data_IF_922297256683
#
_entry.id   IF_922297256683
#
_cell.length_a   1.000
_cell.length_b   1.000
_cell.length_c   1.000
_cell.angle_alpha   90.00
_cell.angle_beta   90.00
_cell.angle_gamma   90.00
#
_symmetry.space_group_name_H-M   'P 1'
#
loop_
_entity.id
_entity.type
_entity.pdbx_description
1 polymer ?
#
# COMPACT_ATOMS: atom_id res chain seq x y z
N UNK A 1 21.42 10.06 3.90
CA UNK A 1 21.51 8.96 4.72
C UNK A 1 19.76 9.62 5.63
N UNK A 2 19.08 10.78 5.36
CA UNK A 2 18.64 11.09 6.16
C UNK A 2 17.26 11.25 5.70
N UNK A 3 17.53 11.09 3.84
CA UNK A 3 16.46 11.64 3.41
C UNK A 3 15.27 10.02 2.82
N UNK A 4 15.53 8.81 3.02
CA UNK A 4 14.66 7.75 3.65
C UNK A 4 14.18 7.67 4.70
N UNK A 5 14.24 8.05 5.60
CA UNK A 5 14.16 8.45 6.86
C UNK A 5 12.39 8.70 7.05
N UNK A 6 12.16 9.87 5.98
CA UNK A 6 11.01 10.43 6.33
C UNK A 6 9.83 9.80 5.44
N UNK A 7 10.31 8.82 4.35
CA UNK A 7 8.99 7.51 3.62
C UNK A 7 8.86 6.40 4.28
N UNK A 8 10.22 5.78 5.57
CA UNK A 8 9.65 4.91 6.75
C UNK A 8 8.66 5.36 7.57
N UNK A 9 9.21 6.88 7.88
CA UNK A 9 8.37 7.34 8.75
C UNK A 9 6.43 7.54 8.06
N UNK A 10 6.29 7.67 7.00
CA UNK A 10 4.79 7.54 6.58
C UNK A 10 4.74 5.90 6.30
N UNK A 11 5.45 5.36 5.70
CA UNK A 11 5.32 3.55 6.31
C UNK A 11 4.90 3.30 7.41
N UNK A 12 5.45 3.72 8.48
CA UNK A 12 5.17 3.96 9.78
C UNK A 12 3.65 4.32 10.50
N UNK A 13 3.43 5.46 9.70
CA UNK A 13 1.84 5.72 9.93
C UNK A 13 1.22 5.13 9.21
N UNK A 14 1.23 4.25 7.83
CA UNK A 14 0.39 3.30 7.91
C UNK A 14 0.04 2.30 8.76
N UNK A 15 1.09 1.75 9.25
CA UNK A 15 1.30 0.70 10.08
C UNK A 15 0.74 1.40 11.75
N UNK A 16 0.61 2.49 12.19
CA UNK A 16 -0.30 2.66 13.09
C UNK A 16 -1.73 2.71 13.03
N UNK A 17 -2.29 3.47 11.29
CA UNK A 17 -3.54 3.23 10.98
C UNK A 17 -4.10 2.03 10.91
N UNK A 18 -3.34 1.17 10.56
CA UNK A 18 -3.95 0.41 10.59
C UNK A 18 -3.86 -0.49 12.27
N UNK A 19 -3.03 -0.16 13.07
CA UNK A 19 -3.36 -0.59 14.64
C UNK A 19 -4.73 0.45 15.01
N UNK A 20 -4.44 1.34 14.88
CA UNK A 20 -5.60 1.81 14.84
C UNK A 20 -7.42 1.60 14.64
N UNK A 21 -7.39 0.84 12.92
CA UNK A 21 -8.15 0.34 12.60
C UNK A 21 -8.76 -0.96 13.19
N UNK A 22 -7.70 -1.94 13.29
CA UNK A 22 -7.69 -3.37 14.06
C UNK A 22 -8.11 -3.21 15.47
N UNK A 23 -7.76 -2.56 16.22
CA UNK A 23 -7.90 -1.94 17.97
C UNK A 23 -8.87 -1.29 18.63
N UNK A 24 -8.93 0.27 18.08
CA UNK A 24 -9.21 1.02 18.59
C UNK A 24 -10.52 1.02 17.63
N UNK A 25 -11.10 1.35 16.47
CA UNK A 25 -12.36 1.29 15.48
C UNK A 25 -13.66 0.27 16.49
N UNK A 26 -13.24 -1.03 16.44
CA UNK A 26 -14.35 -1.58 16.84
C UNK A 26 -14.30 -1.48 18.36
N UNK A 27 -13.60 -0.93 18.97
CA UNK A 27 -14.05 -0.20 20.49
C UNK A 27 -14.72 0.69 20.67
N UNK A 28 -14.96 1.59 19.47
CA UNK A 28 -14.88 2.95 19.32
C UNK A 28 -16.61 3.04 18.64
N UNK A 29 -16.43 2.25 17.59
CA UNK A 29 -17.74 2.35 17.18
C UNK A 29 -19.08 1.16 17.25
N UNK A 30 -19.90 1.79 17.61
CA UNK A 30 -21.55 0.93 17.67
C UNK A 30 -21.00 -0.39 16.80
N UNK A 31 -21.67 -1.85 17.30
CA UNK A 31 -21.56 -2.87 16.54
C UNK A 31 -22.81 -2.52 15.18
N UNK A 32 -22.88 -2.33 14.13
CA UNK A 32 -23.15 -1.56 12.93
C UNK A 32 -23.29 -0.04 11.97
N UNK A 33 -22.42 0.36 12.72
CA UNK A 33 -22.36 2.04 12.61
C UNK A 33 -20.56 1.49 10.97
N UNK A 34 -20.85 1.87 10.34
CA UNK A 34 -19.74 2.08 9.46
C UNK A 34 -19.24 3.43 9.30
N UNK A 35 -17.57 3.41 9.63
CA UNK A 35 -17.67 4.48 9.73
C UNK A 35 -17.37 5.34 8.35
N UNK A 36 -17.55 6.73 8.47
CA UNK A 36 -17.44 7.43 7.30
C UNK A 36 -16.21 7.54 6.46
N UNK A 37 -14.72 7.19 7.00
CA UNK A 37 -13.75 7.00 6.22
C UNK A 37 -12.92 5.79 6.66
N UNK A 38 -12.72 4.46 5.53
CA UNK A 38 -11.78 3.57 6.18
C UNK A 38 -10.46 3.76 6.41
N UNK A 39 -10.15 3.43 7.30
CA UNK A 39 -9.14 3.77 7.95
C UNK A 39 -7.92 2.80 7.19
N UNK A 40 -8.69 1.46 6.97
CA UNK A 40 -7.71 0.79 6.27
C UNK A 40 -7.05 0.53 5.02
N UNK A 41 -8.11 1.42 4.23
CA UNK A 41 -7.89 2.13 2.80
C UNK A 41 -6.87 3.07 2.82
N UNK A 42 -7.30 4.04 3.37
CA UNK A 42 -5.91 5.25 3.63
C UNK A 42 -4.65 4.31 4.31
N UNK A 43 -4.62 3.87 5.40
CA UNK A 43 -3.73 3.30 5.22
C UNK A 43 -2.97 2.21 4.69
N UNK A 44 -3.54 1.85 3.54
CA UNK A 44 -3.00 0.84 2.31
C UNK A 44 -2.77 2.03 1.37
N UNK A 45 -3.29 2.84 0.82
CA UNK A 45 -2.48 3.84 -0.15
C UNK A 45 -1.70 4.49 0.63
N UNK A 46 -1.63 4.77 1.63
CA UNK A 46 -0.35 5.78 2.72
C UNK A 46 0.87 4.28 2.24
N UNK A 47 0.83 3.03 2.51
CA UNK A 47 1.75 1.99 2.22
C UNK A 47 2.00 2.15 0.85
N UNK A 48 1.19 2.21 0.29
CA UNK A 48 1.27 1.94 -2.16
C UNK A 48 1.80 3.17 -2.45
N UNK A 49 1.61 4.09 -2.14
CA UNK A 49 2.45 5.81 -1.96
C UNK A 49 3.89 5.70 -1.54
N UNK A 50 4.20 5.30 -0.09
CA UNK A 50 5.72 4.67 -0.33
C UNK A 50 6.40 3.80 -0.90
N UNK A 51 5.78 3.25 -1.62
CA UNK A 51 6.25 2.26 -2.56
C UNK A 51 6.38 2.70 -3.63
N UNK A 52 5.26 3.73 -4.22
CA UNK A 52 5.42 4.17 -5.81
C UNK A 52 6.80 5.63 -5.80
N UNK A 53 7.13 6.15 -4.53
CA UNK A 53 7.94 7.19 -4.33
C UNK A 53 9.39 6.20 -4.13
N UNK A 54 9.34 5.25 -3.80
CA UNK A 54 10.75 4.39 -3.48
C UNK A 54 11.33 3.52 -4.58
N UNK A 55 10.51 2.94 -5.01
CA UNK A 55 10.60 1.90 -6.53
C UNK A 55 11.21 2.72 -7.51
N UNK A 56 10.81 3.89 -8.20
CA UNK A 56 11.41 4.19 -9.48
C UNK A 56 12.71 5.20 -8.83
N UNK A 57 12.89 6.07 -7.61
CA UNK A 57 13.62 6.28 -6.98
C UNK A 57 15.41 5.50 -6.84
N UNK A 58 14.79 4.19 -6.66
CA UNK A 58 15.81 3.27 -6.36
C UNK A 58 16.36 2.84 -7.45
N UNK A 59 15.77 2.19 -8.29
CA UNK A 59 16.08 2.38 -10.03
C UNK A 59 16.74 3.46 -10.87
N UNK A 60 16.63 4.31 -10.64
CA UNK A 60 17.09 5.69 -11.06
C UNK A 60 18.42 5.59 -10.54
N UNK A 61 18.89 5.47 -9.44
CA UNK A 61 20.20 5.22 -8.41
C UNK A 61 20.87 4.16 -9.15
N UNK A 62 20.38 3.14 -9.37
CA UNK A 62 20.97 1.67 -10.21
C UNK A 62 21.59 2.08 -11.10
N UNK A 63 21.66 2.91 -11.63
CA UNK A 63 22.45 2.93 -13.49
C UNK A 63 21.23 1.79 -13.93
N UNK A 64 22.09 1.00 -15.17
CA UNK A 64 21.27 0.32 -15.62
C UNK A 64 20.94 -1.59 -14.85
N UNK A 65 21.28 -1.19 -13.43
CA UNK A 65 21.24 -2.65 -13.09
C UNK A 65 19.74 -2.92 -12.84
N UNK A 66 18.53 -2.90 -13.77
CA UNK A 66 17.60 -3.40 -13.74
C UNK A 66 17.37 -4.75 -12.88
N UNK A 67 18.34 -5.72 -13.52
CA UNK A 67 18.11 -6.88 -12.92
C UNK A 67 18.38 -7.40 -11.43
N UNK A 68 19.63 -6.62 -11.16
CA UNK A 68 19.98 -6.65 -10.07
C UNK A 68 18.83 -6.18 -8.42
N UNK A 69 18.44 -4.62 -8.97
CA UNK A 69 17.33 -4.08 -8.58
C UNK A 69 15.91 -5.20 -8.26
N UNK A 70 15.52 -5.93 -8.79
CA UNK A 70 14.63 -7.00 -9.41
C UNK A 70 14.97 -8.26 -8.47
N UNK A 71 16.10 -8.64 -8.71
CA UNK A 71 16.64 -9.84 -7.55
C UNK A 71 16.69 -9.61 -6.21
N UNK A 72 17.60 -8.41 -5.73
CA UNK A 72 16.98 -7.77 -4.23
C UNK A 72 16.12 -7.92 -3.79
N UNK A 73 14.98 -7.25 -4.31
CA UNK A 73 13.56 -6.94 -3.72
C UNK A 73 12.35 -8.14 -3.79
N UNK A 74 12.66 -8.74 -4.99
CA UNK A 74 12.01 -10.51 -4.99
C UNK A 74 12.89 -11.01 -3.33
N UNK A 75 14.16 -11.42 -3.32
CA UNK A 75 14.44 -12.08 -2.13
C UNK A 75 13.95 -11.57 -0.75
N UNK A 76 13.86 -10.46 -1.23
CA UNK A 76 13.37 -9.55 0.15
C UNK A 76 11.78 -9.77 0.66
N UNK A 77 10.76 -10.01 -0.83
CA UNK A 77 9.60 -9.86 -0.65
C UNK A 77 9.06 -11.32 -0.77
N UNK A 78 9.88 -12.17 -1.89
CA UNK A 78 8.91 -13.58 -1.86
C UNK A 78 8.77 -14.32 -0.67
N UNK A 79 9.86 -14.37 -0.12
CA UNK A 79 9.69 -15.49 1.12
C UNK A 79 8.88 -15.03 2.06
N UNK A 80 8.77 -13.63 2.53
CA UNK A 80 7.47 -13.34 3.14
C UNK A 80 5.82 -13.21 3.19
N UNK A 81 6.41 -13.03 1.83
CA UNK A 81 4.48 -13.55 0.81
C UNK A 81 4.59 -15.03 0.72
N UNK A 82 5.44 -15.96 0.98
CA UNK A 82 4.99 -17.11 0.51
C UNK A 82 4.72 -17.95 1.60
N UNK A 83 5.50 -17.23 2.83
CA UNK A 83 4.92 -17.56 4.41
C UNK A 83 3.64 -17.04 4.58
N UNK A 84 2.89 -15.87 4.41
CA UNK A 84 1.93 -15.21 4.19
C UNK A 84 0.87 -15.99 3.56
N UNK A 85 0.96 -16.57 2.55
CA UNK A 85 0.56 -17.19 1.44
C UNK A 85 -0.05 -18.81 2.38
N UNK A 86 0.75 -19.61 3.02
CA UNK A 86 1.12 -20.74 3.61
C UNK A 86 0.19 -20.45 4.44
N UNK A 87 0.33 -19.48 5.68
CA UNK A 87 -0.81 -19.13 6.59
C UNK A 87 -2.14 -18.83 6.22
N UNK A 88 -2.64 -18.00 5.20
CA UNK A 88 -3.92 -17.71 4.94
C UNK A 88 -4.76 -18.97 4.27
N UNK A 89 -3.94 -19.91 3.77
CA UNK A 89 -4.21 -21.04 2.99
C UNK A 89 -4.61 -21.73 4.22
N UNK A 90 -4.19 -22.06 4.90
CA UNK A 90 -4.32 -22.76 6.07
C UNK A 90 -5.40 -22.16 7.31
N UNK A 91 -5.43 -21.12 7.77
CA UNK A 91 -6.32 -20.12 8.51
C UNK A 91 -7.56 -20.06 7.96
N UNK A 92 -7.32 -19.78 6.52
CA UNK A 92 -8.65 -19.05 6.06
C UNK A 92 -8.73 -20.29 4.98
N UNK A 93 -8.98 -21.18 5.51
CA UNK A 93 -9.44 -22.50 4.11
C UNK A 93 -10.77 -21.95 3.06
N UNK A 94 -11.85 -21.47 3.45
CA UNK A 94 -13.02 -20.99 2.57
C UNK A 94 -13.32 -20.05 2.18
N UNK A 95 -11.78 -19.46 1.98
CA UNK A 95 -11.45 -18.16 0.89
C UNK A 95 -10.50 -18.55 0.08
N UNK A 96 -11.04 -18.21 -1.45
CA UNK A 96 -10.46 -18.69 -2.77
C UNK A 96 -9.23 -17.42 -2.48
N UNK A 97 -8.17 -17.81 -1.42
CA UNK A 97 -6.79 -16.99 -1.18
C UNK A 97 -5.59 -17.34 -1.95
N UNK A 98 -5.84 -17.16 -2.97
CA UNK A 98 -4.70 -17.51 -4.12
C UNK A 98 -3.33 -16.39 -4.05
N UNK A 99 -3.56 -15.16 -2.84
CA UNK A 99 -3.11 -14.23 -2.76
C UNK A 99 -3.24 -13.98 -1.23
N UNK A 100 -2.13 -13.52 -0.06
CA UNK A 100 -2.32 -13.21 0.95
C UNK A 100 -2.68 -11.27 1.16
N UNK A 101 -3.38 -11.21 1.78
CA UNK A 101 -3.70 -9.87 2.41
C UNK A 101 -4.83 -9.61 0.91
N UNK A 102 -5.32 -10.29 0.51
CA UNK A 102 -7.10 -10.78 -0.76
C UNK A 102 -8.07 -11.03 0.72
N UNK A 103 -8.67 -10.05 1.31
CA UNK A 103 -10.05 -10.41 2.14
C UNK A 103 -11.09 -10.28 1.51
N UNK A 104 -11.62 -11.88 1.14
CA UNK A 104 -13.04 -11.97 0.32
C UNK A 104 -13.91 -12.09 1.19
N UNK A 105 -14.67 -10.91 2.27
CA UNK A 105 -15.91 -11.22 2.76
C UNK A 105 -16.77 -11.28 2.24
N UNK A 106 -17.48 -11.53 1.34
CA UNK A 106 -18.32 -11.84 0.77
C UNK A 106 -18.63 -12.32 -1.01
N UNK A 107 -19.38 -13.37 -0.84
CA UNK A 107 -19.52 -13.79 -2.87
C UNK A 107 -20.50 -12.51 -2.90
N UNK A 108 -20.85 -11.69 -4.02
CA UNK A 108 -21.85 -10.91 -4.19
C UNK A 108 -21.76 -9.88 -3.81
N UNK A 109 -20.63 -9.11 -3.06
CA UNK A 109 -20.30 -7.78 -3.12
C UNK A 109 -19.17 -7.29 -3.93
N UNK A 110 -19.40 -6.28 -4.81
CA UNK A 110 -18.80 -5.94 -5.79
C UNK A 110 -18.29 -4.70 -5.37
N UNK A 111 -16.88 -4.87 -4.13
CA UNK A 111 -16.36 -3.84 -3.55
C UNK A 111 -14.96 -4.29 -3.67
N UNK A 112 -14.53 -4.14 -5.06
CA UNK A 112 -12.94 -4.69 -5.65
C UNK A 112 -11.88 -3.23 -5.02
N UNK A 113 -12.15 -2.37 -3.98
CA UNK A 113 -11.49 -1.39 -3.70
C UNK A 113 -10.03 -1.26 -2.55
N UNK A 114 -9.12 -2.15 -3.25
CA UNK A 114 -7.65 -2.36 -2.18
C UNK A 114 -8.07 -3.27 -1.03
N UNK A 115 -9.01 -3.42 -0.28
CA UNK A 115 -9.39 -4.01 0.78
C UNK A 115 -9.77 -5.29 0.64
N UNK A 116 -10.62 -5.49 -0.27
CA UNK A 116 -10.29 -6.93 -0.72
C UNK A 116 -9.51 -7.68 -1.62
N UNK A 117 -8.73 -6.64 -2.21
CA UNK A 117 -6.80 -7.31 -2.78
C UNK A 117 -5.87 -7.42 -1.83
N UNK A 118 -6.17 -6.41 -0.79
CA UNK A 118 -4.83 -6.33 -0.37
C UNK A 118 -3.77 -5.35 -1.12
N UNK A 119 -2.94 -4.72 -0.57
CA UNK A 119 -1.78 -3.91 -0.90
C UNK A 119 -0.75 -4.66 -2.44
N UNK A 120 -0.98 -6.03 -2.45
CA UNK A 120 0.17 -6.72 -2.92
C UNK A 120 0.09 -6.90 -4.40
N UNK A 121 -1.29 -7.62 -5.06
CA UNK A 121 -1.41 -6.91 -6.47
C UNK A 121 -0.98 -6.02 -7.41
N UNK A 122 -1.78 -4.63 -6.98
CA UNK A 122 -1.14 -3.39 -7.42
C UNK A 122 0.19 -3.34 -7.15
N UNK A 123 0.51 -3.63 -5.92
CA UNK A 123 2.44 -3.77 -5.40
C UNK A 123 3.05 -4.09 -6.80
N UNK A 124 3.00 -5.39 -6.95
CA UNK A 124 3.63 -6.42 -8.27
C UNK A 124 3.22 -5.95 -9.06
N UNK A 125 2.04 -5.52 -9.52
CA UNK A 125 1.76 -5.20 -11.07
C UNK A 125 2.77 -3.44 -11.39
N UNK A 126 2.53 -2.47 -10.23
CA UNK A 126 3.57 -2.02 -9.99
C UNK A 126 5.41 -1.63 -10.49
N UNK A 127 5.44 -2.88 -9.63
CA UNK A 127 7.00 -3.19 -9.59
C UNK A 127 7.75 -3.69 -11.20
N UNK A 128 6.28 -4.57 -11.86
CA UNK A 128 6.55 -5.03 -13.23
C UNK A 128 6.27 -3.34 -14.35
N UNK A 129 5.78 -2.45 -14.17
CA UNK A 129 5.47 -1.62 -14.80
C UNK A 129 6.71 -0.71 -14.52
N UNK A 130 7.28 -0.64 -12.97
CA UNK A 130 8.66 0.01 -13.73
C UNK A 130 9.79 -0.36 -14.06
N UNK A 131 9.81 -1.65 -13.81
CA UNK A 131 11.03 -2.86 -14.60
C UNK A 131 10.81 -2.46 -16.09
N UNK A 132 9.80 -2.60 -16.40
CA UNK A 132 9.09 -2.55 -18.36
C UNK A 132 9.86 -1.23 -18.47
N UNK A 133 9.29 0.40 -17.62
CA UNK A 133 9.83 1.64 -18.40
C UNK A 133 11.41 1.11 -17.90
N UNK A 134 11.66 1.10 -16.95
CA UNK A 134 13.34 1.11 -17.15
C UNK A 134 13.90 0.10 -18.24
N UNK A 135 13.59 -0.85 -18.49
CA UNK A 135 14.28 -1.89 -19.51
C UNK A 135 14.09 -0.85 -21.00
N UNK A 136 12.99 -0.08 -21.26
CA UNK A 136 13.05 0.37 -22.02
C UNK A 136 13.81 2.00 -22.16
N UNK A 137 14.19 2.33 -21.44
CA UNK A 137 15.03 3.49 -20.73
C UNK A 137 14.22 4.50 -20.50
N UNK A 138 13.01 4.53 -20.24
CA UNK A 138 11.78 5.29 -20.69
C UNK A 138 11.75 6.40 -19.06
N UNK A 139 12.08 5.18 -17.65
CA UNK A 139 11.83 5.78 -16.44
C UNK A 139 12.24 7.06 -16.01
N UNK A 140 13.60 7.29 -17.13
CA UNK A 140 14.21 8.22 -16.69
C UNK A 140 13.19 9.87 -17.01
N UNK A 141 12.00 9.64 -17.88
CA UNK A 141 11.49 10.62 -18.28
C UNK A 141 10.04 11.20 -17.62
N UNK A 142 10.44 12.56 -17.05
CA UNK A 142 9.37 12.87 -15.96
C UNK A 142 8.15 12.95 -16.93
N UNK A 143 8.00 13.43 -17.98
CA UNK A 143 6.71 13.33 -18.86
C UNK A 143 6.15 12.33 -19.18
N UNK A 144 6.89 10.67 -19.26
CA UNK A 144 6.12 9.52 -19.39
C UNK A 144 5.56 9.01 -18.25
N UNK A 145 6.54 9.12 -17.34
CA UNK A 145 5.84 9.06 -15.59
C UNK A 145 4.91 9.78 -15.78
N UNK A 146 4.45 10.94 -15.78
CA UNK A 146 2.95 11.54 -16.12
C UNK A 146 1.71 10.85 -17.03
N UNK A 147 2.65 10.88 -18.10
CA UNK A 147 1.66 10.35 -19.27
C UNK A 147 1.01 8.44 -18.99
N UNK A 148 1.66 7.89 -18.19
CA UNK A 148 1.55 6.55 -17.54
C UNK A 148 0.34 6.88 -16.22
N UNK A 149 0.88 7.78 -15.75
CA UNK A 149 0.05 8.32 -14.19
C UNK A 149 -1.65 8.47 -15.64
N UNK A 150 -1.35 9.55 -16.42
CA UNK A 150 -2.60 9.53 -16.94
C UNK A 150 -3.64 8.74 -17.62
N UNK A 151 -2.73 8.24 -18.60
CA UNK A 151 -3.45 7.23 -18.88
C UNK A 151 -4.00 5.81 -17.99
N UNK A 152 -2.78 5.56 -16.99
CA UNK A 152 -4.16 4.66 -16.33
C UNK A 152 -5.20 5.43 -15.68
N UNK A 153 -5.10 6.70 -15.14
CA UNK A 153 -6.38 7.29 -14.65
C UNK A 153 -7.97 6.97 -15.90
N UNK A 154 -7.29 7.49 -17.31
CA UNK A 154 -8.24 7.47 -17.97
C UNK A 154 -8.43 6.12 -18.52
N UNK A 155 -7.80 4.91 -17.99
CA UNK A 155 -8.36 3.37 -18.07
C UNK A 155 -9.18 3.17 -17.12
N UNK A 156 -9.08 3.85 -15.59
CA UNK A 156 -9.90 3.46 -14.87
C UNK A 156 -11.29 4.34 -15.18
N UNK A 157 -11.21 5.85 -15.45
CA UNK A 157 -12.63 6.43 -15.75
C UNK A 157 -13.17 5.18 -17.05
N UNK A 158 -12.22 5.14 -18.32
CA UNK A 158 -12.91 3.98 -19.03
C UNK A 158 -13.83 2.81 -19.08
N UNK A 159 -12.79 1.90 -17.61
CA UNK A 159 -13.20 1.16 -16.67
C UNK A 159 -15.23 1.46 -15.57
N UNK A 160 -14.92 2.55 -15.08
CA UNK A 160 -15.90 2.74 -14.35
C UNK A 160 -16.79 3.51 -15.42
N UNK A 161 -16.92 3.73 -16.66
CA UNK A 161 -18.26 4.16 -17.89
C UNK A 161 -18.74 2.63 -18.15
N UNK A 162 -17.80 1.41 -18.66
CA UNK A 162 -17.96 0.56 -19.31
C UNK A 162 -19.10 0.01 -18.03
N UNK A 163 -17.93 -0.23 -16.86
CA UNK A 163 -19.41 -0.71 -15.54
C UNK A 163 -20.67 -0.23 -15.68
N UNK A 164 -20.82 0.76 -15.68
CA UNK A 164 -22.36 1.69 -16.02
C UNK A 164 -23.15 0.51 -17.14
N UNK A 165 -22.36 0.29 -18.25
CA UNK A 165 -22.93 -0.02 -19.68
C UNK A 165 -22.87 -1.64 -19.04
N UNK A 166 -22.30 -2.32 -18.84
CA UNK A 166 -22.13 -4.28 -18.98
C UNK A 166 -22.78 -4.61 -17.78
N UNK A 167 -23.33 -3.93 -16.43
CA UNK A 167 -23.91 -4.21 -15.49
C UNK A 167 -22.79 -5.23 -14.62
N UNK A 168 -21.56 -5.23 -14.53
CA UNK A 168 -20.40 -6.11 -14.61
C UNK A 168 -19.68 -5.27 -13.86
N UNK A 169 -19.28 -5.94 -12.70
CA UNK A 169 -18.08 -5.23 -11.89
C UNK A 169 -16.59 -5.65 -12.42
N UNK A 170 -16.27 -3.99 -12.78
CA UNK A 170 -14.86 -4.56 -13.08
C UNK A 170 -13.52 -3.38 -12.24
N UNK A 171 -12.38 -4.20 -12.00
CA UNK A 171 -11.28 -3.60 -11.74
C UNK A 171 -11.19 -2.81 -11.50
N UNK A 172 -11.73 -1.24 -11.52
CA UNK A 172 -11.91 0.06 -11.52
C UNK A 172 -10.67 0.86 -10.68
N UNK A 173 -10.30 0.15 -9.59
CA UNK A 173 -9.62 0.51 -8.42
C UNK A 173 -8.21 0.16 -8.61
N UNK A 174 -7.80 -0.49 -9.63
CA UNK A 174 -6.33 -1.13 -9.81
C UNK A 174 -5.81 0.08 -10.30
N UNK A 175 -6.11 0.34 -11.51
CA UNK A 175 -5.38 1.14 -12.67
C UNK A 175 -5.77 2.24 -11.57
N UNK A 176 -6.46 2.98 -10.80
CA UNK A 176 -6.60 4.21 -10.16
C UNK A 176 -5.61 4.30 -9.07
N UNK A 177 -5.04 3.27 -8.64
CA UNK A 177 -4.08 2.74 -7.37
C UNK A 177 -2.78 3.24 -7.96
N UNK A 178 -2.69 2.38 -9.06
CA UNK A 178 -1.04 2.47 -9.93
C UNK A 178 -0.98 4.10 -10.39
N UNK A 179 -2.08 4.33 -10.66
CA UNK A 179 -1.99 5.74 -11.04
C UNK A 179 -1.33 6.59 -10.36
N UNK A 180 -2.05 6.81 -8.80
CA UNK A 180 -1.60 7.43 -8.10
C UNK A 180 -0.10 7.16 -7.38
N UNK A 181 0.18 6.05 -7.53
CA UNK A 181 1.45 5.15 -7.15
C UNK A 181 2.91 5.98 -8.06
N UNK A 182 2.40 5.92 -9.34
CA UNK A 182 3.25 6.74 -10.44
C UNK A 182 3.01 8.41 -9.90
N UNK A 183 2.17 8.85 -9.24
CA UNK A 183 2.17 10.19 -9.12
C UNK A 183 3.02 10.78 -7.77
N UNK A 184 3.09 9.73 -7.07
CA UNK A 184 3.54 9.63 -5.65
C UNK A 184 5.07 9.44 -6.38
N UNK A 185 5.49 8.92 -7.36
CA UNK A 185 6.80 9.42 -8.11
C UNK A 185 7.23 10.11 -8.74
N UNK A 186 5.99 11.44 -9.30
CA UNK A 186 6.52 12.72 -9.71
C UNK A 186 6.76 13.55 -8.51
N UNK A 187 6.34 13.37 -6.98
CA UNK A 187 6.35 14.18 -6.50
C UNK A 187 7.76 13.93 -5.14
N UNK A 188 8.40 13.09 -5.77
CA UNK A 188 10.07 12.53 -5.36
C UNK A 188 11.09 13.13 -6.00
N UNK A 189 10.74 13.55 -7.49
CA UNK A 189 11.39 14.05 -8.43
C UNK A 189 11.23 15.71 -8.45
N UNK A 190 9.86 16.35 -8.16
CA UNK A 190 9.71 17.36 -7.56
C UNK A 190 10.94 17.87 -6.07
N UNK A 191 10.64 16.77 -4.81
CA UNK A 191 12.00 17.25 -4.07
C UNK A 191 13.14 17.01 -4.24
N UNK A 192 13.91 15.94 -5.11
CA UNK A 192 14.88 15.28 -5.09
C UNK A 192 15.46 15.62 -5.96
N UNK A 193 15.31 16.54 -7.43
CA UNK A 193 15.80 16.97 -8.59
C UNK A 193 17.28 17.83 -8.62
N UNK A 194 18.25 18.01 -8.60
CA UNK A 194 19.41 19.28 -8.14
C UNK A 194 19.21 20.33 -8.91
N UNK A 195 18.85 19.88 -10.28
CA UNK A 195 18.64 20.91 -11.26
C UNK A 195 17.16 21.91 -11.43
N UNK A 196 17.38 23.56 -11.19
CA UNK A 196 16.48 23.92 -11.21
C UNK A 196 15.31 24.05 -11.99
N UNK A 197 15.83 23.77 -13.68
CA UNK A 197 14.95 23.85 -14.49
C UNK A 197 14.30 22.38 -14.44
N UNK A 198 14.87 21.24 -14.26
CA UNK A 198 14.24 19.74 -14.18
C UNK A 198 12.96 20.14 -12.78
N UNK A 199 13.39 20.28 -11.82
CA UNK A 199 12.40 20.73 -10.75
C UNK A 199 11.34 21.39 -11.05
N UNK A 200 11.38 22.75 -11.64
CA UNK A 200 10.14 23.34 -12.35
C UNK A 200 9.27 22.94 -12.96
N UNK A 201 9.59 22.05 -14.13
CA UNK A 201 8.93 20.97 -14.90
C UNK A 201 8.19 20.09 -14.45
N UNK A 202 8.94 19.50 -13.46
CA UNK A 202 8.03 18.15 -12.37
C UNK A 202 7.39 18.98 -11.86
N UNK A 203 7.79 19.95 -11.42
CA UNK A 203 6.38 20.61 -10.13
C UNK A 203 5.10 21.04 -11.05
N UNK A 204 5.22 21.33 -12.26
CA UNK A 204 4.18 21.86 -13.41
C UNK A 204 3.74 20.51 -13.58
N UNK A 205 4.11 19.58 -14.15
CA UNK A 205 3.63 18.32 -14.37
C UNK A 205 2.56 17.74 -13.51
N UNK A 206 3.01 17.66 -12.01
CA UNK A 206 2.62 17.24 -10.74
C UNK A 206 1.05 17.81 -10.37
N UNK A 207 1.07 19.33 -10.58
CA UNK A 207 0.39 20.28 -10.73
C UNK A 207 -0.71 19.81 -11.61
N UNK A 208 0.23 19.34 -12.47
CA UNK A 208 -1.53 19.38 -13.55
C UNK A 208 -1.69 18.28 -13.34
N UNK A 209 -1.64 17.06 -13.07
CA UNK A 209 -1.93 15.84 -12.86
C UNK A 209 -3.02 15.72 -11.41
N UNK A 210 -2.22 16.45 -10.25
CA UNK A 210 -3.09 16.99 -9.48
C UNK A 210 -4.74 17.57 -9.53
N UNK A 211 -4.49 18.70 -10.76
CA UNK A 211 -5.36 18.54 -10.60
C UNK A 211 -6.66 18.06 -11.45
N UNK A 212 -6.02 17.40 -12.42
CA UNK A 212 -7.25 16.40 -13.07
C UNK A 212 -6.90 14.90 -12.30
N UNK A 213 -6.36 14.57 -11.17
CA UNK A 213 -7.12 13.73 -10.40
C UNK A 213 -8.67 14.57 -9.53
N UNK A 214 -7.93 15.92 -9.15
CA UNK A 214 -9.29 16.47 -8.45
C UNK A 214 -10.60 16.62 -9.34
N UNK A 215 -10.48 16.64 -10.63
CA UNK A 215 -11.46 16.68 -11.68
C UNK A 215 -12.08 15.21 -11.96
N UNK A 216 -11.15 14.23 -12.14
CA UNK A 216 -11.72 13.03 -13.11
C UNK A 216 -12.04 12.20 -11.51
N UNK A 217 -11.21 12.38 -10.52
CA UNK A 217 -11.49 10.96 -9.38
C UNK A 217 -13.27 11.41 -8.99
N UNK A 218 -13.85 12.50 -8.64
CA UNK A 218 -15.32 12.38 -8.03
C UNK A 218 -16.58 11.74 -9.49
N UNK A 219 -15.63 12.13 -10.69
CA UNK A 219 -16.30 11.28 -11.86
C UNK A 219 -16.32 10.18 -11.66
N UNK A 220 -14.85 9.41 -11.21
CA UNK A 220 -14.91 7.62 -11.31
C UNK A 220 -15.58 6.97 -10.67
N UNK A 221 -16.25 8.06 -9.61
CA UNK A 221 -16.55 7.32 -8.20
C UNK A 221 -18.31 7.76 -8.29
N UNK A 222 -18.73 8.83 -9.18
CA UNK A 222 -19.90 8.54 -9.16
C UNK A 222 -20.28 7.74 -10.44
N UNK A 223 -19.31 7.88 -11.68
CA UNK A 223 -19.71 6.45 -12.52
C UNK A 223 -19.55 5.61 -12.59
N UNK A 224 -18.85 4.86 -11.42
CA UNK A 224 -18.80 3.75 -11.32
C UNK A 224 -19.91 3.00 -9.90
N UNK A 225 -19.94 4.06 -8.87
CA UNK A 225 -20.84 3.47 -8.04
C UNK A 225 -21.93 4.07 -7.74
N UNK A 226 -22.97 5.17 -8.54
CA UNK A 226 -23.62 5.77 -8.04
C UNK A 226 -25.31 5.30 -8.53
N UNK A 227 -24.78 4.03 -9.33
CA UNK A 227 -26.19 3.47 -9.86
C UNK A 227 -26.83 2.23 -9.53
N UNK A 228 -26.42 1.73 -7.88
CA UNK A 228 -27.23 0.87 -7.83
C UNK A 228 -27.96 1.14 -6.44
N UNK A 229 -29.03 1.21 -6.37
CA UNK A 229 -29.71 1.24 -5.27
C UNK A 229 -29.60 0.29 -3.24
N UNK A 230 -28.53 -0.57 -3.48
CA UNK A 230 -27.72 -1.31 -3.05
C UNK A 230 -27.05 -0.25 -2.06
N UNK A 231 -26.53 -1.30 -1.07
CA UNK A 231 -25.84 -0.65 0.04
C UNK A 231 -24.21 0.18 -0.28
N UNK A 232 -23.96 -0.10 -1.30
CA UNK A 232 -22.74 0.66 -2.43
C UNK A 232 -23.40 1.93 -2.57
N UNK A 233 -24.44 2.12 -2.64
CA UNK A 233 -24.81 3.81 -2.88
C UNK A 233 -24.66 5.23 -1.62
N UNK A 234 -24.70 4.27 -0.32
CA UNK A 234 -24.04 4.63 0.83
C UNK A 234 -22.38 5.07 1.34
N UNK A 235 -21.53 4.48 0.35
CA UNK A 235 -20.32 4.15 0.36
C UNK A 235 -19.41 4.85 -0.40
N UNK A 236 -19.62 5.21 -1.25
CA UNK A 236 -18.83 5.87 -2.81
C UNK A 236 -18.37 7.34 -1.95
N UNK A 237 -19.65 8.04 -0.62
CA UNK A 237 -18.38 9.08 -0.76
C UNK A 237 -17.77 8.79 0.40
N UNK A 238 -17.79 7.83 1.29
CA UNK A 238 -16.97 7.82 2.49
C UNK A 238 -15.20 7.27 1.66
N UNK A 239 -15.52 6.66 0.73
CA UNK A 239 -14.75 5.96 -0.09
C UNK A 239 -13.45 7.43 -0.72
N UNK A 240 -14.43 8.50 -1.64
CA UNK A 240 -14.13 9.63 -2.06
C UNK A 240 -12.78 10.25 -1.24
N UNK A 241 -14.07 10.47 0.15
CA UNK A 241 -13.14 11.16 0.98
C UNK A 241 -11.78 10.49 1.51
N UNK A 242 -12.17 9.32 1.42
CA UNK A 242 -10.90 8.48 2.07
C UNK A 242 -9.68 8.69 0.87
N UNK A 243 -9.99 8.77 -0.16
CA UNK A 243 -8.81 8.86 -1.25
C UNK A 243 -8.63 10.27 -1.16
N UNK A 244 -9.63 11.57 -0.99
CA UNK A 244 -9.09 12.86 -0.95
C UNK A 244 -8.70 12.74 0.64
N UNK A 245 -8.75 12.28 1.48
CA UNK A 245 -7.47 12.03 2.86
C UNK A 245 -6.80 11.64 2.72
N UNK A 246 -6.07 10.07 2.66
CA UNK A 246 -4.84 9.61 1.91
C UNK A 246 -3.94 10.57 1.09
N UNK A 247 -4.73 11.04 0.25
CA UNK A 247 -3.62 12.10 -0.93
C UNK A 247 -3.43 13.65 0.29
N UNK A 248 -3.86 13.74 0.49
CA UNK A 248 -3.97 15.16 1.43
C UNK A 248 -3.27 14.82 2.07
N UNK A 249 -3.08 14.11 3.05
CA UNK A 249 -2.46 13.88 4.03
C UNK A 249 -0.95 13.62 3.68
N UNK A 250 -0.92 12.32 2.45
CA UNK A 250 0.86 12.15 2.06
C UNK A 250 1.22 13.00 0.95
N UNK A 251 0.62 14.35 0.86
CA UNK A 251 0.84 15.34 0.00
C UNK A 251 0.91 16.68 1.36
N UNK A 252 0.50 16.45 2.67
CA UNK A 252 0.98 17.59 3.65
C UNK A 252 2.47 16.92 4.67
N UNK A 253 2.56 15.33 4.41
CA UNK A 253 3.53 15.07 5.03
C UNK A 253 4.88 15.31 4.58
N UNK A 254 4.57 14.75 2.86
CA UNK A 254 5.82 14.84 2.09
C UNK A 254 6.09 16.38 1.76
N UNK A 255 5.28 17.33 2.02
CA UNK A 255 5.84 18.80 1.90
C UNK A 255 6.02 19.58 2.70
N UNK A 256 5.07 19.39 3.85
CA UNK A 256 5.64 20.07 5.23
C UNK A 256 5.66 19.69 6.29
N UNK A 257 4.80 18.64 6.64
CA UNK A 257 5.08 18.02 7.41
C UNK A 257 6.52 16.74 7.66
N UNK A 258 7.96 17.17 7.70
CA UNK A 258 8.60 16.26 7.62
C UNK A 258 8.73 15.32 9.35
N UNK A 259 7.77 14.15 9.38
CA UNK A 259 7.76 13.17 10.15
C UNK A 259 9.22 12.53 10.03
N UNK A 260 10.20 12.86 11.38
CA UNK A 260 11.41 11.93 12.31
C UNK A 260 11.31 11.18 12.94
N UNK A 261 10.19 10.82 13.47
CA UNK A 261 9.70 9.89 15.18
C UNK A 261 11.01 9.03 14.63
N UNK A 262 11.74 8.36 15.64
CA UNK A 262 12.24 7.53 15.58
C UNK A 262 11.15 5.72 15.38
N UNK A 263 10.36 5.90 16.24
CA UNK A 263 9.01 4.78 16.48
C UNK A 263 8.60 4.51 14.86
N UNK A 264 8.04 5.77 14.59
CA UNK A 264 7.43 5.53 12.97
C UNK A 264 8.39 4.78 12.17
N UNK A 265 9.66 5.18 11.92
CA UNK A 265 10.72 4.91 11.20
C UNK A 265 10.82 2.69 11.29
N UNK A 266 10.41 2.76 12.75
CA UNK A 266 10.92 0.93 13.10
C UNK A 266 9.76 0.53 12.66
N UNK A 267 8.45 1.29 12.84
CA UNK A 267 7.49 0.47 12.15
C UNK A 267 7.38 0.45 10.75
N UNK A 268 7.64 1.67 10.34
CA UNK A 268 7.85 1.45 8.59
C UNK A 268 8.69 0.41 8.16
N UNK A 269 9.91 0.24 8.57
CA UNK A 269 10.50 -1.16 8.26
C UNK A 269 10.00 -2.43 8.57
N UNK A 270 8.88 -2.70 9.09
CA UNK A 270 7.87 -3.51 9.53
C UNK A 270 6.53 -3.53 8.85
N UNK A 271 6.48 -2.52 8.31
CA UNK A 271 5.30 -2.00 7.39
C UNK A 271 4.40 -3.31 6.75
N UNK A 272 5.69 -3.67 5.36
CA UNK A 272 5.23 -4.60 4.17
C UNK A 272 4.51 -6.17 5.15
N UNK A 273 5.94 -6.27 6.27
CA UNK A 273 5.14 -8.04 6.51
C UNK A 273 3.77 -7.95 7.84
N UNK A 274 3.79 -6.69 8.29
CA UNK A 274 2.74 -6.91 9.47
C UNK A 274 1.40 -6.63 8.17
N UNK A 275 1.11 -5.85 7.00
CA UNK A 275 0.10 -5.69 6.14
C UNK A 275 -0.54 -7.26 5.52
N UNK A 276 0.81 -8.10 5.58
CA UNK A 276 0.94 -9.52 4.89
C UNK A 276 0.19 -10.20 5.98
N UNK A 277 0.74 -10.01 7.24
CA UNK A 277 0.70 -11.41 8.10
C UNK A 277 -0.99 -10.95 8.72
N UNK A 278 -1.21 -9.32 8.70
CA UNK A 278 -2.25 -8.95 9.54
C UNK A 278 -3.68 -9.99 9.77
N UNK A 279 -4.03 -10.50 8.39
CA UNK A 279 -5.29 -10.93 8.04
C UNK A 279 -5.05 -12.09 8.96
N UNK A 280 -3.99 -13.17 8.40
CA UNK A 280 -3.99 -14.22 8.81
C UNK A 280 -3.93 -14.60 10.26
N UNK A 281 -3.10 -13.26 11.40
CA UNK A 281 -3.12 -13.39 12.43
C UNK A 281 -4.13 -13.40 13.32
N UNK A 282 -4.55 -12.32 12.69
CA UNK A 282 -6.23 -11.85 13.53
C UNK A 282 -7.28 -13.31 13.40
N UNK A 283 -7.06 -13.98 12.18
CA UNK A 283 -7.94 -15.03 12.29
C UNK A 283 -7.65 -16.21 13.43
N UNK A 284 -6.39 -16.20 13.28
CA UNK A 284 -5.61 -16.89 14.50
C UNK A 284 -6.00 -16.46 15.67
N UNK A 285 -6.17 -15.26 16.33
CA UNK A 285 -6.66 -14.44 17.85
C UNK A 285 -7.78 -15.12 17.84
N UNK A 286 -8.68 -14.98 17.26
CA UNK A 286 -10.12 -15.24 16.85
C UNK A 286 -10.32 -16.68 17.26
N UNK A 287 -9.58 -17.91 16.61
CA UNK A 287 -9.84 -19.10 17.14
C UNK A 287 -9.03 -19.04 18.56
N UNK A 288 -7.84 -18.24 18.65
CA UNK A 288 -7.40 -18.79 19.79
C UNK A 288 -8.98 -18.23 21.32
N UNK A 289 -9.28 -17.34 20.96
CA UNK A 289 -10.33 -16.81 21.89
C UNK A 289 -11.60 -17.30 21.83
N UNK A 290 -12.16 -18.02 21.24
CA UNK A 290 -13.01 -19.01 20.80
C UNK A 290 -12.99 -20.24 21.26
N UNK A 291 -11.46 -20.79 21.70
CA UNK A 291 -11.17 -21.81 21.78
C UNK A 291 -11.25 -21.94 24.15
N UNK A 292 -10.93 -20.27 24.03
CA UNK A 292 -10.56 -19.70 25.54
C UNK A 292 -11.87 -19.85 26.48
N UNK A 293 -13.47 -19.71 25.47
CA UNK A 293 -14.97 -19.82 25.57
C UNK A 293 -15.15 -18.44 25.66
N UNK A 294 -14.30 -17.22 25.86
CA UNK A 294 -14.76 -16.03 25.28
C UNK A 294 -15.83 -15.43 24.42
N UNK A 295 -16.89 -15.13 24.75
CA UNK A 295 -17.66 -14.92 23.97
C UNK A 295 -18.58 -13.25 24.39
N UNK A 296 -18.94 -13.01 23.28
CA UNK A 296 -19.27 -11.22 23.77
C UNK A 296 -18.05 -10.22 22.95
N UNK A 297 -18.77 -9.13 23.29
CA UNK A 297 -18.06 -7.64 22.46
C UNK A 297 -16.37 -7.61 23.08
N UNK A 298 -16.11 -8.49 24.23
CA UNK A 298 -15.00 -8.51 25.36
C UNK A 298 -14.17 -9.33 24.02
N UNK A 299 -14.42 -10.70 24.51
CA UNK A 299 -14.04 -11.25 23.07
C UNK A 299 -13.73 -10.70 21.68
N UNK A 300 -14.73 -9.74 21.59
CA UNK A 300 -14.09 -9.39 19.86
C UNK A 300 -12.69 -8.00 19.93
N UNK A 301 -12.46 -7.73 20.98
CA UNK A 301 -11.74 -6.99 21.30
C UNK A 301 -10.39 -7.23 21.74
N UNK A 302 -10.85 -8.34 22.76
CA UNK A 302 -9.31 -9.77 22.73
C UNK A 302 -8.70 -10.01 21.83
N UNK A 303 -9.46 -10.35 21.21
CA UNK A 303 -9.43 -11.20 19.69
C UNK A 303 -8.10 -10.34 18.70
N UNK A 304 -8.76 -8.88 18.79
CA UNK A 304 -8.33 -8.03 18.03
C UNK A 304 -6.94 -7.85 18.81
N UNK A 305 -6.76 -7.50 20.16
CA UNK A 305 -5.43 -6.95 20.65
C UNK A 305 -4.57 -8.16 20.25
N UNK A 306 -5.30 -9.61 20.73
CA UNK A 306 -4.17 -10.52 20.37
C UNK A 306 -3.61 -11.11 19.14
N UNK A 307 -4.55 -11.13 17.92
CA UNK A 307 -4.27 -10.91 16.58
C UNK A 307 -3.16 -9.91 16.10
N UNK A 308 -3.22 -9.15 16.91
CA UNK A 308 -1.85 -7.72 16.85
C UNK A 308 -1.04 -7.90 17.19
N UNK A 309 -0.93 -8.81 18.59
CA UNK A 309 -0.07 -9.10 18.64
C UNK A 309 1.37 -10.14 18.35
N UNK A 310 0.35 -11.29 17.72
CA UNK A 310 0.74 -12.29 17.07
C UNK A 310 1.59 -11.67 15.61
N UNK A 311 0.60 -10.80 14.95
CA UNK A 311 0.73 -10.06 13.61
C UNK A 311 2.24 -9.35 14.27
N UNK A 312 2.48 -8.64 14.87
CA UNK A 312 3.83 -7.97 15.49
C UNK A 312 4.77 -8.69 15.59
N UNK A 313 4.37 -9.71 16.64
CA UNK A 313 5.52 -10.68 16.49
C UNK A 313 6.34 -11.84 15.53
N UNK A 314 5.04 -12.34 15.07
CA UNK A 314 5.29 -12.55 13.45
C UNK A 314 5.73 -11.91 12.47
N UNK A 315 5.72 -10.58 12.46
CA UNK A 315 6.57 -9.36 11.69
C UNK A 315 7.98 -9.23 12.41
N UNK A 316 8.45 -9.36 13.39
CA UNK A 316 9.47 -9.34 14.21
C UNK A 316 10.42 -10.84 13.40
N UNK A 317 9.46 -11.68 13.72
CA UNK A 317 10.11 -13.24 13.50
C UNK A 317 10.88 -13.27 11.95
N UNK A 318 9.35 -12.96 11.40
CA UNK A 318 9.83 -12.97 9.46
C UNK A 318 11.13 -12.51 9.41
N UNK A 319 11.21 -10.67 10.03
CA UNK A 319 12.58 -9.87 9.69
C UNK A 319 13.76 -10.57 10.38
N UNK A 320 13.58 -11.05 11.38
CA UNK A 320 14.70 -11.86 11.55
C UNK A 320 15.37 -12.80 10.86
N UNK A 321 14.23 -13.74 10.72
CA UNK A 321 14.50 -14.76 10.51
C UNK A 321 14.52 -15.26 8.67
N UNK A 322 14.01 -14.01 7.68
CA UNK A 322 13.83 -14.19 6.39
C UNK A 322 14.90 -12.83 5.87
N UNK A 323 13.92 -11.99 6.07
CA UNK A 323 14.51 -10.22 5.91
C UNK A 323 15.75 -10.26 5.83
N UNK A 324 16.35 -10.32 6.95
CA UNK A 324 17.81 -10.04 7.01
C UNK A 324 18.76 -10.93 6.73
N UNK A 325 18.36 -12.00 6.24
CA UNK A 325 19.59 -13.23 5.62
C UNK A 325 19.11 -13.12 3.93
N UNK A 326 18.46 -12.73 3.40
CA UNK A 326 17.99 -12.91 2.01
C UNK A 326 18.12 -11.63 1.92
N UNK A 327 18.11 -10.95 2.15
CA UNK A 327 18.80 -9.51 1.51
C UNK A 327 20.09 -9.57 2.06
N UNK A 328 20.93 -9.83 3.16
CA UNK A 328 22.78 -10.14 2.32
C UNK A 328 22.94 -10.99 1.61
N UNK A 329 21.82 -11.99 1.11
CA UNK A 329 22.16 -12.90 0.42
C UNK A 329 22.13 -12.25 -1.35
N UNK A 330 20.63 -11.19 -1.17
CA UNK A 330 20.77 -10.71 -2.49
C UNK A 330 21.93 -9.75 -3.08
N UNK A 331 22.73 -9.01 -1.53
CA UNK A 331 23.67 -7.76 -1.62
C UNK A 331 24.47 -8.78 -2.42
N UNK A 332 24.94 -10.11 -1.70
CA UNK A 332 25.99 -10.65 -1.91
C UNK A 332 26.10 -11.26 -3.89
N UNK A 333 24.89 -11.71 -3.95
CA UNK A 333 24.92 -12.15 -5.46
C UNK A 333 24.81 -10.97 -6.31
N UNK A 334 24.58 -9.59 -5.91
CA UNK A 334 24.75 -8.48 -6.78
C UNK A 334 25.67 -7.68 -6.27
N UNK A 335 26.54 -8.13 -6.04
CA UNK A 335 28.15 -7.56 -5.73
C UNK A 335 27.97 -6.26 -5.11
N UNK A 336 27.25 -5.90 -4.36
CA UNK A 336 26.79 -4.52 -3.59
C UNK A 336 27.01 -5.08 -2.15
N UNK A 337 28.99 -4.90 -2.03
CA UNK A 337 29.15 -4.82 -0.42
C UNK A 337 29.38 -3.59 -0.15
N UNK A 338 28.37 -3.21 0.65
CA UNK A 338 28.17 -2.45 1.84
C UNK A 338 26.88 -1.29 1.77
N UNK A 339 25.65 -1.50 1.47
CA UNK A 339 24.71 -1.18 1.97
C UNK A 339 24.35 -2.06 3.41
N UNK A 340 25.01 -1.45 4.31
CA UNK A 340 24.44 -1.49 5.66
C UNK A 340 23.14 -1.34 5.87
N UNK A 341 21.95 -2.51 6.31
CA UNK A 341 20.52 -2.54 6.69
C UNK A 341 20.75 -0.95 7.62
N UNK A 342 19.95 0.17 7.11
CA UNK A 342 19.34 1.58 7.91
C UNK A 342 19.16 1.48 9.65
N UNK A 343 19.14 -0.15 10.11
CA UNK A 343 19.49 -0.42 11.75
C UNK A 343 19.96 -0.18 13.09
N UNK A 344 21.82 0.10 12.25
CA UNK A 344 23.07 -0.22 13.06
C UNK A 344 23.24 1.88 13.37
N UNK A 345 22.72 2.58 12.60
CA UNK A 345 23.39 4.02 13.42
C UNK A 345 22.40 4.94 14.52
N UNK A 346 21.68 4.08 15.25
CA UNK A 346 21.13 4.93 16.40
C UNK A 346 21.67 4.23 17.62
N UNK A 347 22.71 4.09 17.67
CA UNK A 347 22.99 4.18 19.17
C UNK A 347 25.24 4.29 18.87
N UNK A 348 24.57 5.80 19.03
CA UNK A 348 25.59 6.49 20.00
C UNK A 348 24.82 8.15 20.36
#
# INVERSE_FOLDING_TARGET
MERLVHIDALRGGASILLIVHVVALPLLTEPGSSPAIDLWLVATLWLLFGCGFLVPAALHAGGNDGRGFAIRRLLRLLPVYLLAVLLTAVLLPSLPAWLPGVTSRYPGMAFEAVSAYGALPPLLLFYGLCLLLHALGLLHSVSLRAGCALVLLAAALLLALTQQLIDRTLPVTLPLVLSLMFFASLRYEVQHEASSYARRRAREYARYTLRVYLLVLPVIFVAGWARDGSAQQAAWPGQLLGYAVAVALFLLFTGRLRLRAPLLIWFGSLSCSLYLLLPAMQRLGQLLTQTLGLNGPLAASASAVFGLALAITSALLCRRLLEHPLTRAGNRLTGQRGVLPLGRLHSR
#
